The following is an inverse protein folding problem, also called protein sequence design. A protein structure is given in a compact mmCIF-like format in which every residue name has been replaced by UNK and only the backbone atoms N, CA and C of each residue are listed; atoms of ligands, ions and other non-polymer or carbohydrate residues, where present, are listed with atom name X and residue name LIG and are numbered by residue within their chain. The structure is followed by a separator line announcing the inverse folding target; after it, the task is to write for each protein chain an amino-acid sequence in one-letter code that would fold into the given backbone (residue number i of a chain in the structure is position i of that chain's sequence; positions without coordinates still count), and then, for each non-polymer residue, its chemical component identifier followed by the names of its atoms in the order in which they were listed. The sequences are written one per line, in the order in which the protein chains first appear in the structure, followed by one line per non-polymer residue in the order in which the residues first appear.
data_IF_585557693320
#
_entry.id   IF_585557693320
#
_cell.length_a   1.000
_cell.length_b   1.000
_cell.length_c   1.000
_cell.angle_alpha   90.00
_cell.angle_beta   90.00
_cell.angle_gamma   90.00
#
_symmetry.space_group_name_H-M   'P 1'
#
loop_
_entity.id
_entity.type
_entity.pdbx_description
1 polymer ?
#
# COMPACT_ATOMS: atom_id res chain seq x y z
N UNK A 1 7.46 -3.34 -13.18
CA UNK A 1 7.00 -1.75 -12.14
C UNK A 1 6.60 -2.50 -11.01
N UNK A 2 6.52 -1.85 -10.00
CA UNK A 2 6.16 -2.36 -8.40
C UNK A 2 5.08 -1.23 -8.05
N UNK A 3 4.01 -1.85 -7.34
CA UNK A 3 2.55 -0.71 -6.82
C UNK A 3 2.81 -1.47 -5.58
N UNK A 4 2.79 -0.38 -4.88
CA UNK A 4 2.98 0.02 -3.70
C UNK A 4 1.83 -0.05 -3.00
N UNK A 5 0.91 -0.22 -2.07
CA UNK A 5 -0.23 -0.24 -1.30
C UNK A 5 -1.22 -1.20 -0.64
N UNK A 6 -1.98 -0.87 0.18
CA UNK A 6 -3.07 -1.80 0.83
C UNK A 6 -3.67 -2.55 -0.46
N UNK A 7 -4.22 -3.99 0.11
CA UNK A 7 -5.38 -4.26 -0.84
C UNK A 7 -6.69 -4.13 -0.46
N UNK A 8 -6.92 -3.31 0.85
CA UNK A 8 -8.23 -2.84 1.24
C UNK A 8 -8.47 -1.11 0.50
N UNK A 9 -7.22 -0.65 -0.31
CA UNK A 9 -7.84 0.71 -0.66
C UNK A 9 -8.13 0.83 -2.02
N UNK A 10 -8.95 1.83 -1.78
CA UNK A 10 -10.06 1.34 -3.31
C UNK A 10 -9.23 2.47 -4.17
N UNK A 11 -8.17 3.16 -3.86
CA UNK A 11 -7.19 3.94 -4.93
C UNK A 11 -6.02 2.92 -5.57
N UNK A 12 -5.57 1.86 -5.07
CA UNK A 12 -4.91 0.96 -5.42
C UNK A 12 -5.78 0.07 -5.73
N UNK A 13 -6.99 0.07 -5.54
CA UNK A 13 -7.55 -1.24 -6.55
C UNK A 13 -7.60 -0.73 -8.21
N UNK A 14 -8.56 0.83 -8.10
CA UNK A 14 -8.35 1.20 -9.33
C UNK A 14 -7.27 1.52 -9.97
N UNK A 15 -6.40 1.39 -9.40
CA UNK A 15 -4.26 1.48 -10.36
C UNK A 15 -4.64 0.36 -10.71
N UNK A 16 -5.21 -0.80 -10.31
CA UNK A 16 -4.77 -2.46 -10.51
C UNK A 16 -5.22 -3.00 -11.93
N UNK A 17 -6.62 -1.72 -11.95
CA UNK A 17 -7.59 -2.41 -13.02
C UNK A 17 -6.89 -2.15 -14.30
N UNK A 18 -6.53 -0.53 -13.90
CA UNK A 18 -6.04 -0.06 -15.01
C UNK A 18 -5.00 -0.03 -15.78
N UNK A 19 -3.84 -0.63 -14.73
CA UNK A 19 -2.64 -1.47 -15.36
C UNK A 19 -3.02 -2.60 -16.34
N UNK A 20 -3.92 -3.40 -15.58
CA UNK A 20 -4.33 -5.15 -16.27
C UNK A 20 -4.88 -4.80 -17.47
N UNK A 21 -5.80 -3.26 -18.00
CA UNK A 21 -6.59 -2.82 -19.07
C UNK A 21 -5.26 -2.55 -19.63
N UNK A 22 -4.06 -1.76 -19.14
CA UNK A 22 -3.32 -1.49 -20.18
C UNK A 22 -1.74 -2.69 -20.85
N UNK A 23 -2.65 -3.76 -20.39
CA UNK A 23 -2.07 -5.05 -20.36
C UNK A 23 -0.37 -5.08 -19.88
N UNK A 24 -0.21 -3.86 -18.80
CA UNK A 24 1.04 -3.59 -18.15
C UNK A 24 1.48 -4.64 -17.15
N UNK A 25 2.64 -5.02 -16.81
CA UNK A 25 2.87 -6.25 -16.07
C UNK A 25 3.52 -5.52 -14.91
N UNK A 26 2.92 -5.66 -13.12
CA UNK A 26 3.30 -4.77 -11.99
C UNK A 26 3.43 -6.25 -11.07
N UNK A 27 4.47 -6.09 -9.89
CA UNK A 27 4.67 -6.65 -9.39
C UNK A 27 3.99 -5.67 -7.44
N UNK A 28 2.62 -6.72 -7.20
CA UNK A 28 2.45 -5.99 -6.00
C UNK A 28 2.83 -6.01 -4.62
N UNK A 29 3.08 -5.17 -3.90
CA UNK A 29 3.92 -5.27 -2.77
C UNK A 29 2.52 -4.45 -1.76
N UNK A 30 2.22 -5.41 -0.86
CA UNK A 30 1.30 -4.71 0.50
C UNK A 30 2.02 -4.42 1.61
N UNK A 31 2.52 -2.94 1.54
CA UNK A 31 2.58 -2.19 2.58
C UNK A 31 1.67 -1.53 3.20
N UNK A 32 1.38 -1.84 4.75
CA UNK A 32 0.57 -1.32 5.46
C UNK A 32 0.62 0.33 5.68
N UNK A 33 0.08 1.34 5.48
CA UNK A 33 0.87 2.40 6.42
C UNK A 33 1.54 2.20 7.57
N UNK A 34 2.79 2.18 8.04
CA UNK A 34 3.95 1.99 9.08
C UNK A 34 3.19 2.11 10.44
N UNK A 35 2.76 0.77 10.98
CA UNK A 35 3.01 0.63 12.49
C UNK A 35 4.05 1.22 13.61
N UNK A 36 4.43 2.60 12.91
CA UNK A 36 5.72 2.66 13.59
C UNK A 36 5.58 4.17 13.48
N UNK A 37 4.81 4.91 14.21
CA UNK A 37 5.18 5.53 15.59
C UNK A 37 4.33 5.39 16.52
N UNK A 38 4.12 4.74 17.51
CA UNK A 38 3.98 4.49 18.74
C UNK A 38 4.82 4.34 19.54
N UNK A 39 6.19 5.28 19.32
CA UNK A 39 7.26 6.00 20.41
C UNK A 39 6.91 6.64 21.18
N UNK A 40 5.68 7.60 20.86
CA UNK A 40 4.92 8.35 21.64
C UNK A 40 4.09 7.85 22.95
N UNK A 41 3.97 6.47 22.48
CA UNK A 41 2.90 5.87 23.85
C UNK A 41 3.79 5.61 25.09
N UNK A 42 5.03 5.31 25.08
CA UNK A 42 6.35 5.17 25.90
C UNK A 42 7.32 5.78 26.80
N UNK A 43 7.08 7.37 26.55
CA UNK A 43 7.36 8.57 27.17
C UNK A 43 6.61 9.10 28.28
N UNK A 44 5.62 8.21 28.53
CA UNK A 44 4.61 8.89 29.66
C UNK A 44 4.62 7.42 30.98
N UNK A 45 5.27 6.65 30.97
CA UNK A 45 5.98 5.92 31.95
C UNK A 45 6.69 5.70 32.30
#
# INVERSE_FOLDING_TARGET
MKLVGSYTSPFVRKLSILLLEKGITFEFINELPITRTTAWRNLTR
#
